data_IF_250883474942
#
_entry.id   IF_250883474942
#
_cell.length_a   1.000
_cell.length_b   1.000
_cell.length_c   1.000
_cell.angle_alpha   90.00
_cell.angle_beta   90.00
_cell.angle_gamma   90.00
#
_symmetry.space_group_name_H-M   'P 1'
#
loop_
_entity.id
_entity.type
_entity.pdbx_description
1 polymer ?
2 water ?
#
# COMPACT_ATOMS: atom_id res chain seq x y z
N UNK A 4 -6.68 -3.75 -18.16
CA UNK A 4 -6.07 -4.31 -16.97
C UNK A 4 -4.60 -3.94 -16.87
N UNK A 5 -4.20 -3.45 -15.70
CA UNK A 5 -2.80 -3.31 -15.35
C UNK A 5 -2.61 -4.16 -14.12
N UNK A 6 -2.52 -5.46 -14.33
CA UNK A 6 -2.45 -6.42 -13.24
C UNK A 6 -1.02 -6.80 -12.89
N UNK A 7 -0.29 -5.86 -12.29
CA UNK A 7 0.94 -6.21 -11.60
C UNK A 7 0.45 -6.87 -10.33
N UNK A 8 1.27 -7.70 -9.71
CA UNK A 8 0.88 -8.30 -8.44
C UNK A 8 1.97 -8.18 -7.38
N UNK A 9 1.55 -7.86 -6.16
CA UNK A 9 2.45 -7.44 -5.11
C UNK A 9 2.46 -8.36 -3.92
N UNK A 10 3.37 -8.06 -3.01
CA UNK A 10 3.45 -8.71 -1.72
C UNK A 10 4.19 -7.74 -0.84
N UNK A 11 3.81 -7.66 0.43
CA UNK A 11 4.56 -6.87 1.39
C UNK A 11 5.29 -7.85 2.30
N UNK A 12 6.45 -8.34 1.85
CA UNK A 12 7.07 -9.47 2.53
C UNK A 12 7.58 -9.10 3.91
N UNK A 13 7.90 -7.83 4.11
CA UNK A 13 8.43 -7.38 5.38
C UNK A 13 8.37 -5.88 5.55
N UNK A 14 8.63 -5.43 6.77
CA UNK A 14 8.68 -4.01 7.10
C UNK A 14 10.15 -3.65 7.32
N UNK A 15 10.55 -2.43 6.99
CA UNK A 15 11.97 -2.09 7.00
C UNK A 15 12.22 -0.66 7.44
N UNK A 16 13.41 -0.14 7.14
CA UNK A 16 13.84 1.16 7.63
C UNK A 16 14.56 2.10 6.66
N UNK A 17 14.19 3.38 6.72
CA UNK A 17 15.13 4.45 6.43
C UNK A 17 15.60 4.90 7.81
N UNK A 18 16.71 4.32 8.25
CA UNK A 18 17.23 4.46 9.61
C UNK A 18 17.20 5.90 10.13
N UNK A 19 16.49 6.12 11.23
CA UNK A 19 16.39 7.46 11.83
C UNK A 19 16.21 7.43 13.35
N UNK A 31 13.45 5.81 10.13
CA UNK A 31 12.01 5.71 10.00
C UNK A 31 11.62 4.37 9.37
N UNK A 32 10.62 3.69 9.95
CA UNK A 32 10.08 2.39 9.51
C UNK A 32 9.07 2.43 8.34
N UNK A 33 9.26 1.56 7.35
CA UNK A 33 8.37 1.50 6.18
C UNK A 33 8.06 0.07 5.76
N UNK A 34 6.99 -0.11 4.99
CA UNK A 34 6.71 -1.40 4.41
C UNK A 34 7.43 -1.53 3.10
N UNK A 35 8.18 -2.61 2.94
CA UNK A 35 8.79 -2.90 1.67
C UNK A 35 7.76 -3.59 0.81
N UNK A 36 7.19 -2.88 -0.16
CA UNK A 36 6.16 -3.46 -1.01
C UNK A 36 6.77 -4.09 -2.24
N UNK A 37 6.76 -5.41 -2.31
CA UNK A 37 7.37 -6.11 -3.43
C UNK A 37 6.42 -6.10 -4.62
N UNK A 38 6.89 -5.58 -5.75
CA UNK A 38 6.04 -5.46 -6.92
C UNK A 38 6.50 -6.37 -8.04
N UNK A 39 5.56 -7.06 -8.67
CA UNK A 39 5.86 -7.99 -9.74
C UNK A 39 5.00 -7.77 -11.00
N UNK A 40 5.35 -8.48 -12.06
CA UNK A 40 4.76 -8.40 -13.41
C UNK A 40 5.53 -7.49 -14.35
N UNK A 50 9.35 -10.59 -17.67
CA UNK A 50 9.14 -10.77 -16.23
C UNK A 50 9.82 -9.67 -15.40
N UNK A 51 9.12 -8.56 -15.17
CA UNK A 51 9.70 -7.38 -14.50
C UNK A 51 9.37 -7.29 -13.01
N UNK A 52 10.38 -7.16 -12.17
CA UNK A 52 10.19 -7.13 -10.72
C UNK A 52 10.84 -5.92 -10.08
N UNK A 53 10.21 -5.40 -9.03
CA UNK A 53 10.86 -4.42 -8.14
C UNK A 53 10.26 -4.30 -6.74
N UNK A 54 10.77 -3.34 -5.98
CA UNK A 54 10.39 -3.18 -4.58
C UNK A 54 10.28 -1.72 -4.17
N UNK A 55 9.12 -1.33 -3.67
CA UNK A 55 8.89 0.04 -3.26
C UNK A 55 8.71 0.11 -1.75
N UNK A 56 9.21 1.18 -1.15
CA UNK A 56 9.13 1.34 0.28
C UNK A 56 8.13 2.41 0.62
N UNK A 57 7.03 1.99 1.22
CA UNK A 57 5.97 2.91 1.53
C UNK A 57 5.76 2.95 3.02
N UNK A 58 5.48 4.13 3.54
CA UNK A 58 5.24 4.27 4.96
C UNK A 58 3.76 4.12 5.28
N UNK A 59 3.48 4.04 6.57
CA UNK A 59 2.13 3.91 7.09
C UNK A 59 1.26 4.98 6.47
N UNK A 60 1.63 6.24 6.69
CA UNK A 60 0.75 7.36 6.36
C UNK A 60 0.45 7.55 4.88
N UNK A 61 1.29 6.99 4.01
CA UNK A 61 1.05 7.10 2.58
C UNK A 61 -0.16 6.30 2.15
N UNK A 62 -0.37 5.15 2.78
CA UNK A 62 -1.49 4.29 2.46
C UNK A 62 -2.79 5.05 2.65
N UNK A 63 -2.78 5.93 3.64
CA UNK A 63 -3.95 6.70 3.99
C UNK A 63 -4.21 7.84 3.02
N UNK A 64 -3.17 8.55 2.61
CA UNK A 64 -3.35 9.59 1.60
C UNK A 64 -3.73 8.96 0.28
N UNK A 65 -3.00 7.93 -0.11
CA UNK A 65 -3.35 7.15 -1.27
C UNK A 65 -4.83 6.89 -1.25
N UNK A 66 -5.28 6.32 -0.15
CA UNK A 66 -6.68 5.97 0.01
C UNK A 66 -7.57 7.19 0.00
N UNK A 67 -7.18 8.22 0.74
CA UNK A 67 -7.92 9.47 0.73
C UNK A 67 -8.05 9.95 -0.69
N UNK A 68 -6.94 9.89 -1.42
CA UNK A 68 -6.92 10.27 -2.82
C UNK A 68 -7.78 9.32 -3.64
N UNK A 69 -7.41 8.05 -3.67
CA UNK A 69 -8.03 7.08 -4.57
C UNK A 69 -9.54 7.04 -4.45
N UNK A 70 -10.03 6.90 -3.23
CA UNK A 70 -11.46 6.75 -3.00
C UNK A 70 -12.21 7.93 -3.58
N UNK A 71 -11.60 9.10 -3.48
CA UNK A 71 -12.19 10.34 -3.94
C UNK A 71 -12.53 10.32 -5.42
N UNK A 72 -11.75 9.56 -6.19
CA UNK A 72 -11.83 9.61 -7.63
C UNK A 72 -12.47 8.39 -8.26
N UNK A 73 -12.70 7.34 -7.48
CA UNK A 73 -13.16 6.13 -8.12
C UNK A 73 -14.46 5.50 -7.62
N UNK A 74 -15.52 5.79 -8.38
CA UNK A 74 -16.84 5.21 -8.23
C UNK A 74 -17.43 5.28 -6.83
N UNK A 75 -17.61 4.11 -6.25
CA UNK A 75 -18.07 3.96 -4.87
C UNK A 75 -17.57 2.60 -4.38
N UNK A 76 -16.24 2.49 -4.29
CA UNK A 76 -15.59 1.21 -4.02
C UNK A 76 -15.35 1.00 -2.54
N UNK A 77 -15.79 -0.16 -2.01
CA UNK A 77 -15.43 -0.69 -0.70
C UNK A 77 -14.39 -1.77 -0.89
N UNK A 78 -14.65 -2.96 -0.36
CA UNK A 78 -13.85 -4.16 -0.60
C UNK A 78 -12.50 -4.10 0.09
N UNK A 79 -11.76 -3.04 -0.19
CA UNK A 79 -10.45 -2.85 0.40
C UNK A 79 -10.54 -1.67 1.34
N UNK A 80 -10.22 -1.90 2.60
CA UNK A 80 -10.34 -0.84 3.59
C UNK A 80 -9.22 -0.87 4.60
N UNK A 81 -8.70 0.30 4.89
CA UNK A 81 -7.60 0.45 5.80
C UNK A 81 -8.18 0.64 7.19
N UNK A 82 -7.59 -0.02 8.19
CA UNK A 82 -7.94 0.25 9.57
C UNK A 82 -7.66 1.71 9.86
N UNK A 83 -8.40 2.29 10.79
CA UNK A 83 -8.21 3.69 11.13
C UNK A 83 -6.81 3.89 11.68
N UNK A 84 -6.20 5.01 11.33
CA UNK A 84 -4.89 5.36 11.85
C UNK A 84 -4.98 5.28 13.35
N UNK A 85 -3.95 4.75 13.98
CA UNK A 85 -3.89 4.90 15.42
C UNK A 85 -2.96 6.07 15.70
N UNK A 86 -3.33 6.89 16.67
CA UNK A 86 -2.54 8.07 17.03
C UNK A 86 -1.98 7.92 18.44
N UNK A 87 -2.18 6.74 19.01
CA UNK A 87 -1.58 6.39 20.29
C UNK A 87 -0.08 6.58 20.24
N UNK A 88 0.53 5.90 19.27
CA UNK A 88 1.93 5.56 19.33
C UNK A 88 1.95 4.06 19.58
N UNK A 89 3.14 3.48 19.76
CA UNK A 89 4.42 4.17 19.65
C UNK A 89 4.75 4.35 18.18
N UNK A 90 3.81 3.95 17.32
CA UNK A 90 3.97 4.09 15.89
C UNK A 90 5.22 3.38 15.42
N UNK A 91 5.63 2.37 16.18
CA UNK A 91 6.93 1.78 15.97
C UNK A 91 6.93 0.65 14.98
N UNK A 92 8.02 -0.10 15.00
CA UNK A 92 8.22 -1.25 14.14
C UNK A 92 7.14 -2.30 14.36
N UNK A 93 7.04 -2.78 15.59
CA UNK A 93 6.16 -3.90 15.87
C UNK A 93 4.72 -3.57 15.54
N UNK A 94 4.38 -2.29 15.61
CA UNK A 94 3.05 -1.85 15.20
C UNK A 94 2.88 -2.15 13.74
N UNK A 95 3.93 -1.89 12.98
CA UNK A 95 3.85 -2.03 11.56
C UNK A 95 3.92 -3.47 11.15
N UNK A 96 4.76 -4.25 11.80
CA UNK A 96 4.82 -5.67 11.47
C UNK A 96 3.49 -6.34 11.75
N UNK A 97 2.69 -5.71 12.59
CA UNK A 97 1.38 -6.23 12.92
C UNK A 97 0.36 -5.83 11.86
N UNK A 98 0.74 -4.88 11.02
CA UNK A 98 -0.15 -4.34 10.00
C UNK A 98 0.12 -4.92 8.63
N UNK A 99 1.35 -5.38 8.44
CA UNK A 99 1.84 -5.92 7.17
C UNK A 99 0.81 -6.67 6.35
N UNK A 100 0.10 -7.58 7.00
CA UNK A 100 -0.76 -8.51 6.28
C UNK A 100 -2.03 -7.87 5.75
N UNK A 101 -2.61 -6.94 6.50
CA UNK A 101 -3.82 -6.27 6.06
C UNK A 101 -3.51 -5.24 5.00
N UNK A 102 -2.29 -4.72 5.01
CA UNK A 102 -1.88 -3.73 4.05
C UNK A 102 -1.39 -4.42 2.79
N UNK A 103 -1.04 -5.69 2.93
CA UNK A 103 -0.73 -6.51 1.77
C UNK A 103 -2.04 -6.83 1.08
N UNK A 104 -3.02 -7.23 1.88
CA UNK A 104 -4.37 -7.54 1.42
C UNK A 104 -5.00 -6.36 0.72
N UNK A 105 -5.04 -5.22 1.41
CA UNK A 105 -5.55 -3.96 0.89
C UNK A 105 -5.02 -3.61 -0.48
N UNK A 106 -3.70 -3.55 -0.60
CA UNK A 106 -3.07 -3.24 -1.88
C UNK A 106 -3.44 -4.28 -2.92
N UNK A 107 -3.39 -5.54 -2.51
CA UNK A 107 -3.63 -6.64 -3.43
C UNK A 107 -5.02 -6.60 -4.04
N UNK A 108 -5.97 -6.03 -3.31
CA UNK A 108 -7.37 -5.98 -3.74
C UNK A 108 -7.61 -4.83 -4.70
N UNK A 109 -7.07 -3.67 -4.34
CA UNK A 109 -7.05 -2.49 -5.20
C UNK A 109 -6.75 -2.85 -6.65
N UNK A 110 -5.80 -3.76 -6.83
CA UNK A 110 -5.36 -4.19 -8.15
C UNK A 110 -6.46 -4.93 -8.88
N UNK A 111 -7.17 -5.77 -8.15
CA UNK A 111 -8.20 -6.61 -8.74
C UNK A 111 -9.38 -5.76 -9.11
N UNK A 112 -9.45 -4.59 -8.52
CA UNK A 112 -10.54 -3.68 -8.79
C UNK A 112 -10.53 -3.22 -10.23
N UNK A 113 -11.71 -3.16 -10.83
CA UNK A 113 -11.94 -2.43 -12.07
C UNK A 113 -11.86 -0.94 -11.76
N UNK A 114 -11.97 -0.08 -12.77
CA UNK A 114 -11.93 1.37 -12.58
C UNK A 114 -10.59 1.86 -12.08
N UNK A 115 -9.96 1.07 -11.22
CA UNK A 115 -8.63 1.41 -10.72
C UNK A 115 -7.57 0.97 -11.70
N UNK A 116 -7.89 -0.03 -12.51
CA UNK A 116 -6.92 -0.70 -13.39
C UNK A 116 -5.99 0.22 -14.16
N UNK A 117 -6.16 1.53 -14.00
CA UNK A 117 -5.36 2.48 -14.74
C UNK A 117 -5.14 3.79 -14.00
N UNK A 118 -5.28 3.78 -12.68
CA UNK A 118 -5.01 5.00 -11.91
C UNK A 118 -3.52 5.27 -11.80
N UNK A 119 -3.15 6.53 -12.01
CA UNK A 119 -1.77 6.93 -11.86
C UNK A 119 -1.43 6.77 -10.41
N UNK A 120 -2.14 7.54 -9.58
CA UNK A 120 -2.02 7.51 -8.13
C UNK A 120 -1.48 6.21 -7.57
N UNK A 121 -2.06 5.12 -8.05
CA UNK A 121 -1.71 3.80 -7.58
C UNK A 121 -0.36 3.41 -8.15
N UNK A 122 -0.14 3.73 -9.42
CA UNK A 122 1.12 3.39 -10.06
C UNK A 122 2.27 4.07 -9.35
N UNK A 123 2.12 5.37 -9.12
CA UNK A 123 3.14 6.12 -8.41
C UNK A 123 3.43 5.49 -7.07
N UNK A 124 2.38 5.02 -6.40
CA UNK A 124 2.53 4.39 -5.10
C UNK A 124 3.37 3.14 -5.21
N UNK A 125 3.12 2.35 -6.24
CA UNK A 125 3.92 1.16 -6.45
C UNK A 125 5.07 1.40 -7.40
N UNK A 126 5.46 2.66 -7.58
CA UNK A 126 6.63 3.02 -8.38
C UNK A 126 7.88 3.06 -7.52
N UNK A 127 8.99 2.48 -8.00
CA UNK A 127 10.25 2.25 -7.27
C UNK A 127 10.79 3.42 -6.42
N UNK A 128 11.41 3.09 -5.29
CA UNK A 128 11.88 4.05 -4.27
C UNK A 128 10.76 4.83 -3.57
#
# INVERSE_FOLDING_TARGET
>A
GSNLAAWKISIPYVDFFEDPSSERKEKKERIPVFCIDVERNDRRAVGHEPEHWSVYRRYLEFYVLESKLTEFHGAFPDAQLPSKRIIGPKNYEFLKSKREEFQEYLQKLLQHPELSNSQLLADFLSPN
#
